data_IF_716851439605
#
_entry.id   IF_716851439605
#
_cell.length_a   1.000
_cell.length_b   1.000
_cell.length_c   1.000
_cell.angle_alpha   90.00
_cell.angle_beta   90.00
_cell.angle_gamma   90.00
#
_symmetry.space_group_name_H-M   'P 1'
#
loop_
_entity.id
_entity.type
_entity.pdbx_description
1 polymer ?
#
# COMPACT_ATOMS: atom_id res chain seq x y z
N UNK A 1 -28.24 4.44 -35.82
CA UNK A 1 -28.48 4.43 -34.15
C UNK A 1 -27.66 5.19 -33.53
N UNK A 2 -27.57 6.38 -33.67
CA UNK A 2 -26.78 7.55 -33.19
C UNK A 2 -27.56 8.62 -33.31
N UNK A 3 -28.80 8.41 -33.31
CA UNK A 3 -29.69 9.85 -33.49
C UNK A 3 -30.88 10.32 -32.58
N UNK A 4 -30.13 9.98 -30.75
CA UNK A 4 -30.71 10.77 -29.43
C UNK A 4 -29.75 10.86 -28.58
N UNK A 5 -28.33 11.12 -28.93
CA UNK A 5 -27.77 11.67 -27.91
C UNK A 5 -28.02 13.14 -27.43
N UNK A 6 -28.18 13.70 -26.71
CA UNK A 6 -29.03 15.02 -26.50
C UNK A 6 -27.37 16.08 -25.86
N UNK A 7 -27.36 16.88 -26.44
CA UNK A 7 -26.13 17.79 -25.63
C UNK A 7 -25.94 17.90 -24.53
N UNK A 8 -26.88 17.90 -23.50
CA UNK A 8 -26.51 17.37 -22.02
C UNK A 8 -26.17 16.41 -21.65
N UNK A 9 -26.45 15.27 -22.25
CA UNK A 9 -26.20 13.59 -22.21
C UNK A 9 -24.26 13.93 -22.48
N UNK A 10 -23.81 14.47 -23.32
CA UNK A 10 -22.65 14.71 -23.86
C UNK A 10 -21.30 15.60 -23.02
N UNK A 11 -22.19 16.43 -22.85
CA UNK A 11 -21.65 17.27 -21.21
C UNK A 11 -21.44 16.38 -19.60
N UNK A 12 -22.52 15.85 -19.71
CA UNK A 12 -22.35 14.78 -18.37
C UNK A 12 -21.26 13.89 -18.68
N UNK A 13 -21.02 13.28 -19.46
CA UNK A 13 -19.99 12.13 -19.98
C UNK A 13 -18.58 13.16 -19.50
N UNK A 14 -18.49 14.22 -20.40
CA UNK A 14 -17.48 14.82 -20.55
C UNK A 14 -16.73 15.26 -18.73
N UNK A 15 -18.15 15.77 -18.05
CA UNK A 15 -17.57 16.32 -16.65
C UNK A 15 -17.66 15.11 -15.38
N UNK A 16 -18.48 14.15 -15.99
CA UNK A 16 -17.84 12.73 -15.22
C UNK A 16 -16.68 12.18 -15.45
N UNK A 17 -16.40 12.09 -16.98
CA UNK A 17 -15.14 11.57 -17.41
C UNK A 17 -13.76 12.62 -17.24
N UNK A 18 -14.06 13.61 -16.64
CA UNK A 18 -12.68 14.61 -15.90
C UNK A 18 -12.79 14.35 -14.51
N UNK A 19 -14.13 14.60 -14.02
CA UNK A 19 -13.83 13.98 -12.16
C UNK A 19 -13.60 12.69 -12.29
N UNK A 20 -13.91 11.61 -12.53
CA UNK A 20 -13.24 10.20 -12.94
C UNK A 20 -12.05 10.19 -12.80
N UNK A 21 -11.34 11.10 -14.14
CA UNK A 21 -9.35 11.02 -13.93
C UNK A 21 -8.65 11.79 -12.98
N UNK A 22 -10.04 12.50 -12.98
CA UNK A 22 -9.47 13.84 -11.45
C UNK A 22 -8.68 12.80 -9.91
N UNK A 23 -9.69 11.63 -10.19
CA UNK A 23 -9.72 10.79 -8.73
C UNK A 23 -8.96 10.08 -9.01
N UNK A 24 -8.86 9.73 -10.22
CA UNK A 24 -7.39 8.67 -10.07
C UNK A 24 -6.25 9.10 -10.45
N UNK A 25 -5.81 10.23 -11.05
CA UNK A 25 -4.95 10.85 -10.83
C UNK A 25 -4.26 11.48 -9.38
N UNK A 26 -5.22 12.00 -8.85
CA UNK A 26 -4.68 12.63 -7.36
C UNK A 26 -3.86 11.77 -6.50
N UNK A 27 -3.99 10.57 -6.77
CA UNK A 27 -3.00 9.91 -5.58
C UNK A 27 -2.24 9.48 -6.27
N UNK A 28 -1.90 9.23 -7.30
CA UNK A 28 -0.43 9.26 -8.50
C UNK A 28 0.50 10.73 -8.20
N UNK A 29 -0.09 11.85 -8.18
CA UNK A 29 0.78 12.92 -8.43
C UNK A 29 1.38 12.93 -6.75
N UNK A 30 0.16 12.62 -5.82
CA UNK A 30 0.55 12.53 -4.08
C UNK A 30 1.13 11.45 -3.93
N UNK A 31 1.63 10.73 -4.47
CA UNK A 31 3.00 9.44 -4.57
C UNK A 31 4.30 10.27 -5.20
N UNK A 32 4.39 10.78 -6.41
CA UNK A 32 5.27 11.07 -6.88
C UNK A 32 5.32 12.62 -5.67
N UNK A 33 5.09 13.70 -5.38
CA UNK A 33 5.49 14.49 -4.52
C UNK A 33 5.85 14.01 -3.23
N UNK A 34 5.63 13.24 -2.52
CA UNK A 34 5.80 12.47 -1.44
C UNK A 34 7.41 11.89 -1.72
N UNK A 35 7.48 11.18 -2.93
CA UNK A 35 8.64 10.22 -3.40
C UNK A 35 9.74 11.97 -3.58
N UNK A 36 9.44 12.66 -4.21
CA UNK A 36 10.43 13.91 -4.55
C UNK A 36 10.68 14.49 -3.49
N UNK A 37 9.36 14.39 -2.27
CA UNK A 37 10.10 15.11 -1.11
C UNK A 37 11.13 14.41 -0.17
N UNK A 38 10.83 13.40 -0.09
CA UNK A 38 11.22 12.04 0.09
C UNK A 38 13.25 11.61 0.11
N UNK A 39 13.30 12.01 -1.23
CA UNK A 39 14.11 11.72 -2.25
C UNK A 39 15.61 12.97 -2.07
N UNK A 40 14.95 14.03 -1.41
CA UNK A 40 15.73 15.45 -1.27
C UNK A 40 16.06 15.52 0.33
N UNK A 41 15.80 14.71 0.91
CA UNK A 41 15.64 14.94 2.82
C UNK A 41 16.83 13.63 2.71
N UNK A 42 17.38 13.07 1.91
CA UNK A 42 18.03 12.08 1.84
C UNK A 42 17.90 10.49 2.88
N UNK A 43 16.48 10.42 2.44
CA UNK A 43 15.92 9.02 3.25
C UNK A 43 16.16 8.14 2.61
N UNK A 44 16.79 7.16 3.22
CA UNK A 44 16.81 5.51 2.67
C UNK A 44 15.83 5.10 1.55
N UNK A 45 16.30 5.19 -0.05
CA UNK A 45 15.35 4.69 -0.67
C UNK A 45 14.69 3.47 -0.60
N UNK A 46 15.07 2.15 0.13
CA UNK A 46 15.00 1.33 0.38
C UNK A 46 14.07 1.15 1.56
N UNK A 47 13.67 1.87 2.78
CA UNK A 47 13.06 1.50 3.56
C UNK A 47 12.51 3.15 4.01
N UNK A 48 12.65 4.11 3.84
CA UNK A 48 12.10 4.91 3.64
C UNK A 48 12.63 6.03 5.13
N UNK A 49 14.04 5.66 5.46
CA UNK A 49 14.42 6.24 6.67
C UNK A 49 13.70 5.04 8.06
N UNK A 50 12.38 4.31 7.73
CA UNK A 50 12.21 3.40 8.71
C UNK A 50 13.28 2.68 9.88
N UNK A 51 14.20 2.44 9.16
CA UNK A 51 15.16 1.25 9.74
C UNK A 51 14.29 -0.26 9.47
N UNK A 52 13.30 -0.39 9.16
CA UNK A 52 12.88 -1.38 9.23
C UNK A 52 12.10 -1.90 7.74
N UNK A 53 12.10 -3.21 7.39
CA UNK A 53 11.37 -3.82 6.70
C UNK A 53 10.53 -4.52 6.79
N UNK A 54 9.21 -4.48 6.03
CA UNK A 54 8.19 -5.56 6.50
C UNK A 54 8.53 -6.79 6.08
N UNK A 55 8.17 -7.82 6.38
CA UNK A 55 8.74 -9.34 6.30
C UNK A 55 7.20 -9.24 5.21
N UNK A 56 7.98 -9.77 3.65
CA UNK A 56 6.63 -10.24 2.76
C UNK A 56 6.25 -11.46 2.94
N UNK A 57 6.63 -12.23 3.46
CA UNK A 57 5.94 -13.49 3.71
C UNK A 57 4.69 -13.64 4.71
N UNK A 58 4.63 -13.16 6.02
CA UNK A 58 3.42 -12.20 7.42
C UNK A 58 3.02 -11.09 6.38
N UNK A 59 3.35 -10.15 5.33
CA UNK A 59 2.74 -8.42 5.38
C UNK A 59 2.90 -7.79 6.26
N UNK A 60 3.47 -8.08 7.63
CA UNK A 60 4.03 -7.11 8.89
C UNK A 60 3.29 -7.62 10.05
N UNK A 61 2.99 -8.63 10.01
CA UNK A 61 1.90 -8.93 11.01
C UNK A 61 2.42 -10.71 12.08
N UNK A 62 3.90 -10.82 11.79
CA UNK A 62 4.22 -11.65 12.46
C UNK A 62 3.97 -13.19 12.55
N UNK A 63 2.81 -13.33 11.72
CA UNK A 63 1.63 -14.57 11.85
C UNK A 63 1.33 -14.88 10.40
N UNK A 64 1.78 -16.54 9.97
CA UNK A 64 1.20 -16.68 8.75
C UNK A 64 -0.69 -17.07 8.55
N UNK A 65 -0.98 -16.12 8.82
CA UNK A 65 -2.61 -16.82 8.21
C UNK A 65 -2.97 -17.64 7.54
N UNK A 66 -3.21 -19.03 7.38
CA UNK A 66 -3.05 -20.11 6.13
C UNK A 66 -4.90 -19.73 5.62
N UNK A 67 -4.68 -19.27 4.11
CA UNK A 67 -5.90 -19.27 3.50
C UNK A 67 -6.82 -18.07 2.82
N UNK A 68 -7.03 -18.04 1.76
CA UNK A 68 -6.91 -17.23 0.99
C UNK A 68 -8.87 -16.40 1.08
N UNK A 69 -9.32 -17.09 2.26
CA UNK A 69 -10.20 -16.36 2.74
C UNK A 69 -10.36 -15.33 4.08
N UNK A 70 -9.24 -15.22 4.62
CA UNK A 70 -9.72 -14.65 6.05
C UNK A 70 -9.97 -13.28 6.20
N UNK A 71 -10.42 -12.23 5.32
CA UNK A 71 -10.83 -11.11 5.59
C UNK A 71 -11.75 -10.83 5.11
N UNK A 72 -12.86 -11.48 5.30
CA UNK A 72 -14.28 -11.04 5.29
C UNK A 72 -14.80 -11.78 6.56
N UNK A 73 -14.56 -12.46 7.65
CA UNK A 73 -15.52 -13.05 8.59
C UNK A 73 -14.79 -12.06 10.11
N UNK A 74 -15.88 -11.36 10.42
CA UNK A 74 -16.06 -10.62 11.55
C UNK A 74 -16.18 -11.58 12.95
N UNK A 75 -15.21 -11.59 13.84
CA UNK A 75 -15.37 -11.82 14.91
C UNK A 75 -15.94 -12.93 14.94
N UNK A 76 -15.25 -14.04 15.30
CA UNK A 76 -15.29 -15.15 15.29
C UNK A 76 -14.37 -16.01 16.34
N UNK A 77 -13.73 -16.44 17.36
CA UNK A 77 -13.42 -16.94 17.96
C UNK A 77 -12.84 -18.81 17.65
N UNK A 78 -12.40 -18.87 16.76
CA UNK A 78 -12.62 -20.36 16.35
C UNK A 78 -11.06 -20.14 15.65
N UNK A 79 -9.83 -20.58 16.70
CA UNK A 79 -8.64 -20.88 16.91
C UNK A 79 -8.33 -22.43 15.12
N UNK A 80 -8.29 -21.20 13.85
CA UNK A 80 -7.24 -21.36 12.82
C UNK A 80 -5.96 -20.82 13.62
N UNK A 81 -4.95 -21.83 13.69
CA UNK A 81 -3.46 -21.71 14.31
C UNK A 81 -2.70 -20.77 12.93
N UNK A 82 -2.74 -19.69 13.61
CA UNK A 82 -1.53 -18.78 13.52
C UNK A 82 -0.79 -19.35 13.70
N UNK A 83 0.14 -19.34 12.79
CA UNK A 83 1.56 -20.47 12.59
C UNK A 83 2.85 -18.92 12.97
N UNK A 84 3.44 -18.51 14.20
CA UNK A 84 4.64 -17.75 14.10
C UNK A 84 5.46 -18.01 12.78
N UNK A 85 5.05 -16.36 12.05
CA UNK A 85 6.42 -16.27 10.63
C UNK A 85 7.80 -16.96 11.37
N UNK A 86 8.27 -17.64 10.72
CA UNK A 86 9.85 -18.30 11.05
C UNK A 86 10.74 -17.27 10.11
N UNK A 87 10.31 -16.98 9.14
CA UNK A 87 11.15 -16.29 8.89
C UNK A 87 11.58 -14.64 9.13
N UNK A 88 11.05 -14.23 10.17
CA UNK A 88 11.11 -13.12 10.76
C UNK A 88 10.67 -13.17 12.37
N UNK A 89 11.09 -14.47 12.34
CA UNK A 89 10.83 -14.85 14.05
C UNK A 89 9.73 -14.27 14.77
N UNK A 90 8.41 -14.21 13.70
CA UNK A 90 6.86 -13.48 14.84
C UNK A 90 7.33 -12.21 14.87
N UNK A 91 8.74 -11.33 14.11
CA UNK A 91 8.57 -9.50 14.14
C UNK A 91 7.66 -8.90 13.50
N UNK A 92 7.69 -9.41 12.53
CA UNK A 92 6.89 -9.18 10.97
C UNK A 92 7.89 -8.30 10.58
N UNK A 93 8.93 -7.89 10.71
CA UNK A 93 9.67 -6.77 9.62
C UNK A 93 11.14 -7.42 10.15
N UNK A 94 12.18 -6.76 9.19
CA UNK A 94 13.73 -7.30 8.74
C UNK A 94 14.04 -5.58 8.90
N UNK A 95 15.67 -5.67 9.74
CA UNK A 95 15.92 -4.39 9.61
C UNK A 95 16.74 -4.40 8.22
N UNK A 96 16.72 -2.87 7.79
CA UNK A 96 16.98 -2.39 6.47
C UNK A 96 18.37 -2.61 6.25
N UNK A 97 18.73 -3.51 5.31
CA UNK A 97 20.05 -3.82 4.66
C UNK A 97 21.09 -2.71 5.16
N UNK A 98 20.71 -1.86 4.31
CA UNK A 98 21.31 -0.52 3.61
C UNK A 98 21.77 0.36 4.70
N UNK A 99 20.31 0.43 5.71
CA UNK A 99 20.45 1.37 6.71
C UNK A 99 20.61 1.22 8.54
N UNK A 100 20.48 -0.05 8.61
CA UNK A 100 20.15 -0.85 9.72
C UNK A 100 22.17 -0.54 10.83
N UNK A 101 23.11 -0.28 10.24
CA UNK A 101 24.30 0.17 11.04
C UNK A 101 25.35 1.23 10.97
N UNK A 102 24.16 2.51 10.12
CA UNK A 102 23.94 3.80 10.50
C UNK A 102 23.62 4.28 11.54
N UNK A 103 24.48 4.36 12.26
CA UNK A 103 24.67 5.25 13.91
C UNK A 103 24.09 6.42 13.46
N UNK A 104 23.35 7.29 14.17
CA UNK A 104 22.87 8.31 13.95
C UNK A 104 23.85 8.99 13.71
N UNK A 105 24.13 10.22 13.22
CA UNK A 105 25.51 11.44 13.36
C UNK A 105 24.18 12.41 13.64
#
# INVERSE_FOLDING_TARGET
>A
MFEHITASEIAGFGVGGLLLAATVYAPKIDSFISTSQRSSLGMCKRCGDLRLIACSSCKGTGTIKGGPFSSILLEDKSKVGSSSCTKCRARGHFQCPECSNLSQA
#
